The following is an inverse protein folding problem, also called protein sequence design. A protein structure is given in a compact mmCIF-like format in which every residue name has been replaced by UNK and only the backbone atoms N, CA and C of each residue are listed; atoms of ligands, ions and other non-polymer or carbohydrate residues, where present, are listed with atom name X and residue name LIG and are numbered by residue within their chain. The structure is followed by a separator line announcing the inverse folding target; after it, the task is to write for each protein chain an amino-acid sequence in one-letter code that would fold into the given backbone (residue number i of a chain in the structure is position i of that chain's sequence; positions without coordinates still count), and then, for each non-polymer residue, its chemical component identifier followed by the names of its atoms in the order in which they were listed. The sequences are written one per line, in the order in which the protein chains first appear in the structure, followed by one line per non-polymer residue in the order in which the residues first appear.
data_IF_073161613221
#
_entry.id   IF_073161613221
#
_cell.length_a   1.000
_cell.length_b   1.000
_cell.length_c   1.000
_cell.angle_alpha   90.00
_cell.angle_beta   90.00
_cell.angle_gamma   90.00
#
_symmetry.space_group_name_H-M   'P 1'
#
loop_
_entity.id
_entity.type
_entity.pdbx_description
1 polymer ?
#
# COMPACT_ATOMS: atom_id res chain seq x y z
N UNK A 1 -11.68 -7.84 -0.75
CA UNK A 1 -10.66 -8.19 0.09
C UNK A 1 -9.79 -6.90 0.97
N UNK A 2 -9.83 -7.46 2.37
CA UNK A 2 -9.14 -6.67 3.63
C UNK A 2 -7.60 -5.72 2.90
N UNK A 3 -6.60 -6.49 2.19
CA UNK A 3 -5.59 -6.08 1.88
C UNK A 3 -5.13 -5.02 0.77
N UNK A 4 -4.60 -4.04 0.90
CA UNK A 4 -4.05 -3.24 -0.12
C UNK A 4 -3.81 -3.77 -1.58
N UNK A 5 -3.70 -3.15 -2.85
CA UNK A 5 -3.30 -4.22 -3.71
C UNK A 5 -1.66 -3.17 -3.64
N UNK A 6 -0.97 -4.39 -4.23
CA UNK A 6 0.34 -4.19 -4.50
C UNK A 6 0.75 -4.15 -5.43
N UNK A 7 1.67 -3.05 -6.46
CA UNK A 7 2.30 -3.40 -7.43
C UNK A 7 3.78 -3.06 -6.85
N UNK A 8 4.65 -3.43 -7.97
CA UNK A 8 6.35 -3.33 -7.76
C UNK A 8 7.21 -2.22 -8.75
N UNK A 9 7.96 -1.44 -8.76
CA UNK A 9 8.70 -0.94 -9.27
C UNK A 9 10.59 -0.83 -9.18
N UNK A 10 11.22 -0.66 -9.77
CA UNK A 10 12.59 -0.51 -9.56
C UNK A 10 12.72 0.53 -9.05
N UNK A 11 13.47 0.18 -8.09
CA UNK A 11 14.30 1.47 -7.40
C UNK A 11 14.99 2.61 -8.03
N UNK A 12 14.83 3.78 -7.56
CA UNK A 12 16.10 4.61 -8.25
C UNK A 12 16.87 5.22 -7.37
N UNK A 13 17.14 4.17 -5.89
CA UNK A 13 17.79 4.24 -5.15
C UNK A 13 19.61 3.97 -5.88
N UNK A 14 20.61 4.81 -6.48
CA UNK A 14 21.62 4.73 -6.75
C UNK A 14 22.92 4.02 -5.72
N UNK A 15 22.41 3.55 -4.70
CA UNK A 15 23.24 2.50 -3.79
C UNK A 15 22.61 0.86 -3.90
N UNK A 16 21.40 0.74 -4.10
CA UNK A 16 20.77 -0.79 -4.44
C UNK A 16 20.52 -0.55 -6.54
N UNK A 17 21.36 -0.83 -7.06
CA UNK A 17 20.73 -1.17 -8.45
C UNK A 17 20.28 -2.17 -8.54
N UNK A 18 18.90 -2.53 -9.37
CA UNK A 18 18.30 -3.32 -9.56
C UNK A 18 17.09 -3.66 -8.49
N UNK A 19 17.30 -2.87 -7.55
CA UNK A 19 16.31 -3.28 -6.27
C UNK A 19 14.75 -2.40 -6.90
N UNK A 20 14.10 -3.50 -5.92
CA UNK A 20 12.84 -3.59 -6.27
C UNK A 20 11.92 -2.99 -4.87
N UNK A 21 11.10 -2.00 -4.97
CA UNK A 21 10.26 -1.43 -4.32
C UNK A 21 8.66 -1.93 -4.36
N UNK A 22 7.78 -1.98 -3.57
CA UNK A 22 6.62 -2.02 -3.24
C UNK A 22 5.64 -0.81 -3.29
N UNK A 23 4.66 -0.85 -4.12
CA UNK A 23 3.72 0.21 -4.53
C UNK A 23 2.13 -0.01 -3.29
N UNK A 24 1.47 0.42 -2.90
CA UNK A 24 0.26 -0.08 -2.09
C UNK A 24 -0.34 1.43 -2.57
N UNK A 25 -1.69 0.71 -3.29
CA UNK A 25 -2.46 1.44 -3.98
C UNK A 25 -4.41 1.04 -2.52
N UNK A 26 -4.23 2.24 -2.51
CA UNK A 26 -5.80 2.43 -1.39
C UNK A 26 -7.00 2.22 -2.32
N UNK A 27 -7.87 1.71 -1.76
CA UNK A 27 -8.99 1.14 -1.94
C UNK A 27 -10.05 2.32 -1.90
N UNK A 28 -10.82 2.09 -2.83
CA UNK A 28 -12.27 2.83 -2.67
C UNK A 28 -12.65 2.52 -1.02
N UNK A 29 -12.82 3.68 -0.47
CA UNK A 29 -13.20 4.03 1.01
C UNK A 29 -14.38 3.31 1.07
N UNK A 30 -15.27 2.99 0.77
CA UNK A 30 -16.51 2.30 0.78
C UNK A 30 -16.52 0.44 1.20
N UNK A 31 -15.42 0.21 0.49
CA UNK A 31 -14.83 -1.42 1.05
C UNK A 31 -14.34 -1.06 2.41
N UNK A 32 -14.12 -0.29 3.50
CA UNK A 32 -13.75 -0.37 4.73
C UNK A 32 -14.22 -1.22 5.46
N UNK A 33 -13.40 -2.13 6.24
CA UNK A 33 -13.74 -2.92 7.62
C UNK A 33 -14.64 -1.80 8.77
N UNK A 34 -15.23 -1.94 9.31
CA UNK A 34 -15.84 -1.55 10.78
C UNK A 34 -14.59 -0.99 11.70
N UNK A 35 -14.92 0.32 12.27
CA UNK A 35 -13.92 0.56 13.05
C UNK A 35 -14.05 -0.20 14.44
N UNK A 36 -14.58 -1.39 14.70
CA UNK A 36 -14.39 -2.14 15.97
C UNK A 36 -13.10 -2.96 15.54
N UNK A 37 -12.09 -3.03 14.29
CA UNK A 37 -11.11 -4.09 14.11
C UNK A 37 -10.01 -3.06 14.80
N UNK A 38 -9.88 -1.91 14.95
CA UNK A 38 -8.64 -1.17 15.35
C UNK A 38 -8.49 -0.78 16.92
N UNK A 39 -9.67 -1.64 17.62
CA UNK A 39 -9.85 -1.49 18.81
C UNK A 39 -9.37 -2.64 19.75
N UNK A 40 -9.39 -3.82 19.00
CA UNK A 40 -8.76 -5.29 20.21
C UNK A 40 -7.97 -4.89 21.20
N UNK A 41 -8.24 -5.02 22.41
CA UNK A 41 -7.17 -4.87 23.45
C UNK A 41 -6.06 -5.29 23.30
N UNK A 42 -6.07 -6.87 22.59
CA UNK A 42 -5.03 -7.91 22.13
C UNK A 42 -4.08 -7.31 20.64
N UNK A 43 -3.44 -6.69 20.54
CA UNK A 43 -3.09 -6.55 19.26
C UNK A 43 -1.40 -7.03 19.34
N UNK A 44 -1.41 -7.14 20.68
CA UNK A 44 0.51 -7.32 20.72
C UNK A 44 0.46 -9.33 20.72
N UNK A 45 -0.79 -9.86 20.79
CA UNK A 45 -0.75 -11.05 20.75
C UNK A 45 -1.10 -11.58 19.31
N UNK A 46 -2.66 -11.01 18.54
CA UNK A 46 -2.55 -10.91 17.33
C UNK A 46 -1.59 -10.73 16.31
N UNK A 47 -1.02 -9.28 16.61
CA UNK A 47 0.29 -8.28 15.43
C UNK A 47 1.14 -8.20 16.37
N UNK A 48 2.41 -9.08 16.85
CA UNK A 48 3.55 -9.67 17.89
C UNK A 48 4.43 -9.16 16.89
N UNK A 49 4.49 -8.27 15.85
CA UNK A 49 5.46 -8.07 14.94
C UNK A 49 5.16 -6.44 15.02
N UNK A 50 4.02 -5.81 15.42
CA UNK A 50 4.10 -4.20 15.58
C UNK A 50 5.20 -4.10 16.83
N UNK A 51 5.49 -4.69 17.78
CA UNK A 51 6.65 -4.40 18.44
C UNK A 51 7.87 -4.28 17.83
N UNK A 52 8.09 -5.21 16.66
CA UNK A 52 9.33 -4.47 15.69
C UNK A 52 9.62 -3.17 15.40
N UNK A 53 8.93 -2.62 15.45
CA UNK A 53 9.30 -1.44 14.96
C UNK A 53 8.30 -0.78 13.76
N UNK A 54 7.26 -1.67 13.69
CA UNK A 54 6.71 -0.79 11.94
C UNK A 54 6.07 0.28 12.07
N UNK A 55 6.73 1.13 11.25
CA UNK A 55 6.66 2.19 10.92
C UNK A 55 5.55 2.97 9.36
N UNK A 56 4.37 2.85 9.93
CA UNK A 56 2.76 3.04 8.76
C UNK A 56 3.20 4.10 8.23
N UNK A 57 3.71 5.19 8.39
CA UNK A 57 3.88 6.62 7.93
C UNK A 57 5.49 6.33 6.70
N UNK A 58 6.25 5.39 7.12
CA UNK A 58 7.27 5.31 6.72
C UNK A 58 6.48 4.12 4.82
N UNK A 59 5.51 4.09 4.54
CA UNK A 59 5.22 2.77 3.45
C UNK A 59 4.76 4.09 2.48
N UNK A 60 5.57 3.76 1.27
CA UNK A 60 4.98 4.29 0.04
C UNK A 60 4.10 3.92 -0.56
N UNK A 61 2.66 5.21 -0.72
CA UNK A 61 1.55 4.90 -1.42
C UNK A 61 1.63 5.18 -3.16
N UNK A 62 1.05 4.71 -3.94
CA UNK A 62 0.94 5.73 -5.16
C UNK A 62 0.18 6.84 -4.62
N UNK A 63 0.33 8.03 -5.58
CA UNK A 63 -0.86 8.97 -5.62
C UNK A 63 -1.95 8.98 -5.95
N UNK A 64 -3.02 9.52 -5.54
CA UNK A 64 -4.25 9.86 -6.10
C UNK A 64 -4.05 9.94 -7.95
N UNK A 65 -2.92 10.64 -7.96
CA UNK A 65 -2.70 11.16 -9.26
C UNK A 65 -2.72 10.32 -10.64
N UNK A 66 -1.89 9.09 -9.79
CA UNK A 66 -1.49 7.65 -10.78
C UNK A 66 -2.94 6.92 -10.63
N UNK A 67 -4.05 7.21 -10.21
CA UNK A 67 -4.78 6.06 -10.22
C UNK A 67 -5.04 6.99 -12.05
N UNK A 68 -5.30 8.13 -12.65
CA UNK A 68 -5.81 9.05 -13.70
C UNK A 68 -4.97 8.07 -14.64
N UNK A 69 -4.06 8.01 -14.78
CA UNK A 69 -3.50 7.51 -16.13
C UNK A 69 -3.29 5.84 -16.41
N UNK A 70 -3.91 5.01 -15.49
CA UNK A 70 -4.75 3.62 -16.02
C UNK A 70 -6.32 3.71 -16.64
N UNK A 71 -6.39 4.83 -17.22
CA UNK A 71 -7.35 4.96 -18.27
C UNK A 71 -7.58 4.62 -19.58
N UNK A 72 -8.29 3.99 -19.97
CA UNK A 72 -7.97 2.81 -21.49
C UNK A 72 -7.37 3.79 -22.47
N UNK A 73 -6.49 3.78 -22.41
CA UNK A 73 -5.63 4.49 -23.80
C UNK A 73 -6.30 4.07 -25.43
N UNK A 74 -7.25 5.36 -25.59
CA UNK A 74 -7.83 5.34 -26.77
C UNK A 74 -6.69 4.58 -27.84
N UNK A 75 -6.91 4.21 -28.68
CA UNK A 75 -6.69 3.79 -30.10
C UNK A 75 -7.18 4.68 -30.97
N UNK A 76 -6.96 5.88 -31.23
CA UNK A 76 -6.93 6.39 -32.41
C UNK A 76 -6.00 5.86 -33.20
N UNK A 77 -6.98 5.50 -34.35
CA UNK A 77 -6.87 5.33 -36.08
C UNK A 77 -7.41 5.99 -36.34
#
# INVERSE_FOLDING_TARGET
PILPEITQQISTDPDCEGCVRDIMHIRHHSLFTPRDFDVSPYFEVIKPTLRAGFDHRAISWSDPADLIESGPVKSES
#
